data_IF_079940733784
#
_entry.id   IF_079940733784
#
_cell.length_a   1.000
_cell.length_b   1.000
_cell.length_c   1.000
_cell.angle_alpha   90.00
_cell.angle_beta   90.00
_cell.angle_gamma   90.00
#
_symmetry.space_group_name_H-M   'P 1'
#
loop_
_entity.id
_entity.type
_entity.pdbx_description
1 polymer ?
#
# COMPACT_ATOMS: atom_id res chain seq x y z
N UNK A 1 48.98 55.16 -16.37
CA UNK A 1 48.49 54.05 -17.49
C UNK A 1 48.25 52.83 -16.24
N UNK A 2 47.12 52.21 -15.74
CA UNK A 2 47.03 50.89 -14.97
C UNK A 2 46.67 50.01 -16.31
N UNK A 3 47.59 49.08 -16.61
CA UNK A 3 47.40 47.64 -17.02
C UNK A 3 45.96 46.88 -16.65
N UNK A 4 45.04 46.90 -18.06
CA UNK A 4 43.39 46.04 -18.03
C UNK A 4 43.92 44.89 -17.25
N UNK A 5 45.35 43.87 -17.81
CA UNK A 5 45.46 42.94 -17.36
C UNK A 5 45.35 42.11 -16.46
N UNK A 6 45.60 42.65 -15.18
CA UNK A 6 45.41 42.18 -13.72
C UNK A 6 44.11 42.58 -13.47
N UNK A 7 42.86 42.97 -13.95
CA UNK A 7 41.92 43.15 -13.56
C UNK A 7 41.02 41.72 -13.88
N UNK A 8 41.38 41.25 -15.16
CA UNK A 8 40.77 39.69 -15.97
C UNK A 8 41.46 38.74 -15.28
N UNK A 9 42.71 38.40 -14.71
CA UNK A 9 43.16 37.91 -13.68
C UNK A 9 42.58 37.46 -12.74
N UNK A 10 42.16 38.76 -11.77
CA UNK A 10 41.47 38.50 -10.07
C UNK A 10 40.03 37.79 -10.34
N UNK A 11 39.46 38.58 -11.65
CA UNK A 11 38.21 38.22 -12.03
C UNK A 11 37.93 36.09 -12.26
N UNK A 12 39.20 35.77 -12.76
CA UNK A 12 39.10 34.76 -13.19
C UNK A 12 39.47 34.06 -11.44
N UNK A 13 40.58 34.17 -11.12
CA UNK A 13 40.86 33.20 -9.76
C UNK A 13 39.70 32.96 -8.88
N UNK A 14 38.95 34.53 -8.74
CA UNK A 14 37.72 34.76 -7.94
C UNK A 14 36.51 33.40 -8.44
N UNK A 15 36.60 33.45 -9.52
CA UNK A 15 35.53 32.44 -10.02
C UNK A 15 36.13 31.02 -10.19
N UNK A 16 37.59 30.84 -9.92
CA UNK A 16 38.10 29.60 -9.92
C UNK A 16 38.03 28.78 -8.13
N UNK A 17 38.44 30.06 -7.32
CA UNK A 17 38.22 29.73 -5.69
C UNK A 17 37.15 29.27 -5.75
N UNK A 18 36.09 30.05 -6.14
CA UNK A 18 34.37 30.15 -5.71
C UNK A 18 33.92 28.69 -6.10
N UNK A 19 34.23 28.34 -7.21
CA UNK A 19 33.98 26.97 -7.76
C UNK A 19 34.58 26.01 -7.19
N UNK A 20 36.08 25.82 -6.43
CA UNK A 20 36.69 24.91 -5.38
C UNK A 20 35.62 24.67 -4.09
N UNK A 21 35.43 25.75 -3.76
CA UNK A 21 34.53 25.45 -2.47
C UNK A 21 33.10 25.16 -2.61
N UNK A 22 32.55 25.51 -4.35
CA UNK A 22 31.24 24.52 -4.57
C UNK A 22 31.52 23.09 -4.36
N UNK A 23 32.93 23.15 -5.20
CA UNK A 23 33.24 21.03 -5.22
C UNK A 23 33.55 20.35 -3.99
N UNK A 24 34.23 21.46 -3.04
CA UNK A 24 34.80 20.44 -1.94
C UNK A 24 33.27 20.39 -0.45
N UNK A 25 32.16 21.11 -1.04
CA UNK A 25 31.04 20.28 -0.02
C UNK A 25 30.28 19.48 -1.27
N UNK A 26 30.57 18.94 -2.01
CA UNK A 26 29.45 18.02 -2.68
C UNK A 26 30.29 16.29 -2.64
N UNK A 27 31.66 15.97 -1.42
CA UNK A 27 31.88 14.99 -1.38
C UNK A 27 31.87 15.10 0.30
N UNK A 28 30.41 15.04 0.97
CA UNK A 28 29.84 14.46 2.15
C UNK A 28 30.00 12.85 1.85
N UNK A 29 30.95 12.07 2.40
CA UNK A 29 30.49 10.37 2.34
C UNK A 29 28.78 9.81 2.78
N UNK A 30 28.07 10.01 1.65
CA UNK A 30 26.98 9.67 2.12
C UNK A 30 27.10 8.12 3.24
N UNK A 31 26.77 8.14 4.57
CA UNK A 31 27.22 6.78 4.95
C UNK A 31 26.00 5.89 4.31
N UNK A 32 26.80 4.95 3.88
CA UNK A 32 25.89 3.74 3.85
C UNK A 32 24.45 3.90 4.53
N UNK A 33 23.55 4.03 4.35
CA UNK A 33 22.53 3.80 4.96
C UNK A 33 22.61 1.94 5.62
N UNK A 34 23.23 1.86 6.02
CA UNK A 34 23.27 0.53 6.78
C UNK A 34 21.41 0.31 7.10
N UNK A 35 21.13 0.10 6.69
CA UNK A 35 19.52 -0.72 6.96
C UNK A 35 20.03 -1.64 7.85
N UNK A 36 21.02 -1.79 9.28
CA UNK A 36 20.29 -2.31 10.36
C UNK A 36 18.93 -2.32 10.61
N UNK A 37 17.73 -3.19 10.15
CA UNK A 37 16.85 -3.63 10.75
C UNK A 37 17.52 -4.47 11.55
N UNK A 38 17.43 -3.78 12.62
CA UNK A 38 17.18 -4.48 13.96
C UNK A 38 15.99 -5.29 13.87
N UNK A 39 15.78 -6.52 13.93
CA UNK A 39 14.07 -7.01 13.62
C UNK A 39 14.49 -7.39 15.22
N UNK A 40 13.99 -5.96 16.02
CA UNK A 40 13.51 -5.83 17.80
C UNK A 40 12.01 -6.87 17.45
N UNK A 41 13.13 -7.96 18.25
CA UNK A 41 11.98 -9.54 18.42
C UNK A 41 10.85 -8.91 18.44
N UNK A 42 10.12 -9.65 17.42
CA UNK A 42 8.74 -9.31 17.28
C UNK A 42 7.82 -9.82 18.69
N UNK A 43 7.38 -8.67 19.90
CA UNK A 43 6.56 -9.70 20.59
C UNK A 43 5.74 -10.57 20.15
N UNK A 44 5.51 -11.76 21.37
CA UNK A 44 4.91 -12.58 21.17
C UNK A 44 3.39 -12.19 21.37
N UNK A 45 2.57 -11.92 20.02
CA UNK A 45 1.19 -11.46 20.41
C UNK A 45 0.09 -12.50 20.44
N UNK A 46 0.10 -12.40 21.89
CA UNK A 46 -1.61 -12.93 22.62
C UNK A 46 -2.39 -11.49 22.73
N UNK A 47 -3.57 -11.37 21.58
CA UNK A 47 -4.17 -10.26 21.72
C UNK A 47 -4.97 -9.90 22.81
N UNK A 48 -4.76 -10.66 23.89
CA UNK A 48 -5.70 -11.00 24.87
C UNK A 48 -5.80 -9.72 26.26
N UNK A 49 -4.49 -9.31 26.18
CA UNK A 49 -4.17 -8.09 27.17
C UNK A 49 -3.50 -6.58 26.13
N UNK A 50 -3.75 -6.16 24.92
CA UNK A 50 -2.84 -4.80 24.82
C UNK A 50 -3.86 -3.92 25.12
N UNK A 51 -3.43 -2.72 25.91
CA UNK A 51 -4.40 -1.15 26.76
C UNK A 51 -3.94 -0.42 24.97
N UNK A 52 -5.13 0.52 25.34
CA UNK A 52 -5.09 1.29 23.97
C UNK A 52 -4.06 2.09 23.80
N UNK A 53 -3.25 2.46 24.92
CA UNK A 53 -1.79 2.97 24.90
C UNK A 53 -0.79 1.86 24.05
N UNK A 54 -0.92 0.99 24.38
CA UNK A 54 0.27 0.16 23.38
C UNK A 54 -0.12 -0.12 21.66
N UNK A 55 -1.62 -0.53 21.90
CA UNK A 55 -2.24 -0.10 20.42
C UNK A 55 -1.90 1.00 19.52
N UNK A 56 -2.17 2.41 20.18
CA UNK A 56 -1.38 3.51 20.10
C UNK A 56 0.29 3.64 19.09
N UNK A 57 0.67 3.13 20.20
CA UNK A 57 2.05 2.70 20.06
C UNK A 57 2.44 1.70 18.84
N UNK A 58 1.76 1.04 18.56
CA UNK A 58 1.54 -0.16 16.79
C UNK A 58 1.31 0.24 16.08
N UNK A 59 0.52 1.32 16.16
CA UNK A 59 -0.08 2.32 14.98
C UNK A 59 0.91 3.20 14.39
N UNK A 60 1.56 3.92 15.56
CA UNK A 60 2.50 4.49 15.03
C UNK A 60 3.53 3.83 14.03
N UNK A 61 3.95 2.60 14.48
CA UNK A 61 5.54 1.78 14.10
C UNK A 61 4.24 1.01 12.90
N UNK A 62 3.30 0.83 12.69
CA UNK A 62 2.70 -0.04 11.19
C UNK A 62 3.06 1.47 10.22
N UNK A 63 2.31 2.97 10.91
CA UNK A 63 2.24 4.32 10.06
C UNK A 63 3.92 4.44 9.58
N UNK A 64 4.85 4.31 10.31
CA UNK A 64 6.63 4.35 10.04
C UNK A 64 6.69 3.43 9.60
N UNK A 65 6.21 2.47 9.34
CA UNK A 65 7.29 1.09 8.05
C UNK A 65 7.66 -0.09 9.13
N UNK A 66 7.76 0.30 10.44
CA UNK A 66 9.29 -0.03 11.38
C UNK A 66 8.68 -1.74 11.83
N UNK A 67 7.01 -2.51 11.05
CA UNK A 67 7.17 -3.64 11.00
C UNK A 67 7.29 -4.27 10.39
N UNK A 68 7.08 -5.20 10.36
CA UNK A 68 7.17 -6.08 8.49
C UNK A 68 5.35 -6.29 8.01
N UNK A 69 5.29 -6.39 7.02
CA UNK A 69 3.64 -6.60 6.60
C UNK A 69 2.81 -8.59 7.18
N UNK A 70 4.05 -9.27 7.33
CA UNK A 70 3.80 -10.44 8.21
C UNK A 70 3.36 -10.64 9.58
N UNK A 71 3.98 -9.17 10.15
CA UNK A 71 3.54 -9.29 11.76
C UNK A 71 2.52 -8.42 11.54
N UNK A 72 2.15 -7.05 10.85
CA UNK A 72 1.14 -6.43 10.43
C UNK A 72 -0.42 -7.61 10.59
N UNK A 73 0.07 -8.15 9.72
CA UNK A 73 -1.04 -9.44 9.37
C UNK A 73 -1.31 -10.05 10.59
N UNK A 74 -0.53 -10.55 11.44
CA UNK A 74 -0.48 -11.46 12.69
C UNK A 74 -1.33 -10.82 13.88
N UNK A 75 -0.51 -9.60 13.64
CA UNK A 75 -1.60 -8.56 14.88
C UNK A 75 -2.62 -8.70 14.42
N UNK A 76 -2.98 -8.58 13.36
CA UNK A 76 -4.69 -8.01 12.93
C UNK A 76 -5.53 -8.91 12.94
N UNK A 77 -4.81 -10.41 13.03
CA UNK A 77 -5.93 -11.48 12.90
C UNK A 77 -5.84 -11.89 14.92
N UNK A 78 -5.26 -11.20 15.44
CA UNK A 78 -5.05 -12.00 17.34
C UNK A 78 -5.68 -11.12 17.66
N UNK A 79 -6.06 -9.74 16.85
CA UNK A 79 -6.77 -8.64 17.95
C UNK A 79 -8.20 -8.62 17.73
N UNK A 80 -8.22 -7.94 18.92
CA UNK A 80 -10.52 -7.93 18.59
C UNK A 80 -10.75 -7.12 17.64
N UNK A 81 -11.84 -7.10 17.79
CA UNK A 81 -12.79 -5.85 16.74
C UNK A 81 -12.47 -4.89 17.30
N UNK A 82 -12.12 -4.35 18.54
CA UNK A 82 -12.10 -2.90 19.12
C UNK A 82 -10.97 -2.49 19.34
N UNK A 83 -10.26 -3.44 19.64
CA UNK A 83 -8.43 -3.47 19.42
C UNK A 83 -8.30 -2.77 18.01
N UNK A 84 -8.30 -3.62 16.96
CA UNK A 84 -8.10 -2.78 15.54
C UNK A 84 -8.93 -1.50 15.45
N UNK A 85 -10.24 -1.46 15.95
CA UNK A 85 -10.87 0.26 15.90
C UNK A 85 -10.05 1.34 16.20
N UNK A 86 -9.15 0.82 17.37
CA UNK A 86 -8.02 1.67 18.18
C UNK A 86 -6.98 2.06 17.46
N UNK A 87 -6.24 1.08 16.72
CA UNK A 87 -5.19 1.21 15.90
C UNK A 87 -5.30 1.41 14.62
N UNK A 88 -7.23 1.25 13.99
CA UNK A 88 -7.53 1.49 12.10
C UNK A 88 -7.65 2.95 12.82
N UNK A 89 -7.97 3.67 13.97
CA UNK A 89 -8.54 4.98 14.48
C UNK A 89 -7.32 6.01 14.57
N UNK A 90 -6.66 5.15 14.99
CA UNK A 90 -4.75 6.09 15.12
C UNK A 90 -4.12 6.62 13.59
N UNK A 91 -4.24 5.47 12.69
CA UNK A 91 -3.95 5.33 11.11
C UNK A 91 -4.85 6.49 11.09
N UNK A 92 -6.31 6.20 10.80
CA UNK A 92 -6.51 7.39 10.10
C UNK A 92 -5.78 9.01 10.16
N UNK A 93 -6.09 9.30 11.79
CA UNK A 93 -5.30 10.39 12.27
C UNK A 93 -4.42 10.93 11.76
N UNK A 94 -3.39 9.78 11.43
CA UNK A 94 -1.98 9.95 10.46
C UNK A 94 -2.02 9.63 9.51
N UNK A 95 -2.87 9.42 8.91
CA UNK A 95 -3.08 9.77 7.02
C UNK A 95 -4.15 10.80 6.94
N UNK A 96 -5.01 11.43 7.66
CA UNK A 96 -5.45 12.79 7.66
C UNK A 96 -7.11 11.68 7.01
N UNK A 97 -7.28 10.46 7.44
CA UNK A 97 -8.71 9.92 6.43
C UNK A 97 -9.68 9.97 8.48
N UNK A 98 -11.10 10.54 7.45
CA UNK A 98 -11.93 10.25 8.00
C UNK A 98 -12.43 9.27 8.59
N UNK A 99 -12.60 8.98 9.87
CA UNK A 99 -12.79 7.49 10.14
C UNK A 99 -14.01 7.25 10.51
N UNK A 100 -15.30 8.49 10.69
CA UNK A 100 -16.38 7.77 10.02
C UNK A 100 -16.52 7.27 8.48
N UNK A 101 -15.54 8.18 7.59
CA UNK A 101 -16.66 7.85 6.38
C UNK A 101 -15.59 6.67 6.14
N UNK A 102 -14.41 6.28 6.28
CA UNK A 102 -14.34 4.85 6.84
C UNK A 102 -14.67 3.69 6.81
N UNK A 103 -15.37 3.87 7.67
CA UNK A 103 -16.33 2.98 8.37
C UNK A 103 -17.48 3.16 7.59
N UNK A 104 -18.05 3.49 7.06
CA UNK A 104 -19.11 4.14 5.95
C UNK A 104 -18.76 2.76 4.68
N UNK A 105 -17.55 3.34 4.40
CA UNK A 105 -16.71 2.63 3.01
C UNK A 105 -16.77 0.77 3.60
N UNK A 106 -16.30 0.47 4.70
CA UNK A 106 -16.07 -0.81 5.22
C UNK A 106 -17.71 -1.34 5.01
N UNK A 107 -18.55 -0.61 5.69
CA UNK A 107 -20.22 -1.27 5.59
C UNK A 107 -20.21 -1.36 4.39
N UNK A 108 -20.64 -0.76 3.63
CA UNK A 108 -20.63 -0.82 1.82
C UNK A 108 -20.16 -1.88 1.58
N UNK A 109 -18.49 -1.89 1.75
CA UNK A 109 -17.88 -3.16 1.01
C UNK A 109 -18.43 -4.47 1.52
N UNK A 110 -18.62 -4.23 2.70
CA UNK A 110 -18.96 -5.62 3.45
C UNK A 110 -20.59 -6.26 3.08
N UNK A 111 -21.45 -5.37 2.44
CA UNK A 111 -22.66 -5.58 2.25
C UNK A 111 -22.83 -5.86 0.47
N UNK A 112 -21.80 -5.19 0.19
CA UNK A 112 -21.55 -5.39 -1.41
C UNK A 112 -21.04 -6.75 -1.68
N UNK A 113 -19.56 -7.83 -0.76
CA UNK A 113 -18.98 -8.71 -0.69
C UNK A 113 -20.25 -9.92 0.03
N UNK A 114 -21.09 -9.44 0.65
CA UNK A 114 -22.34 -10.16 1.52
C UNK A 114 -23.06 -11.06 0.22
N UNK A 115 -23.69 -10.03 -0.64
CA UNK A 115 -24.41 -10.02 -2.10
C UNK A 115 -23.15 -11.02 -3.09
N UNK A 116 -22.38 -10.83 -2.98
CA UNK A 116 -21.30 -11.52 -4.17
C UNK A 116 -20.96 -12.97 -3.24
N UNK A 117 -21.71 -13.52 -2.33
CA UNK A 117 -21.24 -14.40 -1.40
C UNK A 117 -22.48 -15.76 -1.48
N UNK A 118 -22.88 -15.02 -2.18
CA UNK A 118 -24.37 -15.68 -2.59
C UNK A 118 -24.09 -16.60 -4.43
N UNK A 119 -23.61 -18.15 -4.35
CA UNK A 119 -22.46 -17.98 -4.66
C UNK A 119 -22.57 -18.41 -6.31
N UNK A 120 -21.59 -17.94 -7.06
CA UNK A 120 -21.29 -18.04 -8.92
C UNK A 120 -22.30 -17.68 -9.80
N UNK A 121 -23.42 -17.69 -9.35
CA UNK A 121 -25.09 -17.31 -10.36
C UNK A 121 -25.51 -16.45 -11.01
N UNK A 122 -24.94 -14.84 -10.79
CA UNK A 122 -24.88 -13.55 -11.10
C UNK A 122 -24.01 -12.80 -11.70
N UNK A 123 -23.48 -12.97 -12.86
CA UNK A 123 -22.74 -12.76 -13.64
C UNK A 123 -22.98 -11.18 -14.37
N UNK A 124 -24.22 -10.81 -13.64
CA UNK A 124 -25.13 -9.71 -14.55
C UNK A 124 -25.13 -8.71 -14.11
N UNK A 125 -24.46 -8.10 -12.68
CA UNK A 125 -25.08 -6.84 -12.14
C UNK A 125 -23.03 -6.29 -11.51
N UNK A 126 -22.28 -6.97 -12.41
CA UNK A 126 -20.76 -6.68 -12.30
C UNK A 126 -20.63 -5.27 -13.85
N UNK A 127 -19.85 -4.67 -13.85
CA UNK A 127 -19.96 -3.62 -14.99
C UNK A 127 -18.21 -4.14 -15.47
N UNK A 128 -18.28 -5.64 -16.37
CA UNK A 128 -17.06 -5.70 -16.71
C UNK A 128 -17.42 -6.81 -18.05
N UNK A 129 -16.34 -6.26 -19.40
CA UNK A 129 -16.46 -7.76 -20.03
C UNK A 129 -16.29 -9.17 -19.24
N UNK A 130 -16.95 -9.92 -19.42
CA UNK A 130 -16.41 -10.88 -18.69
C UNK A 130 -15.76 -12.38 -18.95
N UNK A 131 -14.78 -12.15 -18.14
CA UNK A 131 -14.05 -13.26 -18.13
C UNK A 131 -13.34 -13.87 -16.57
N UNK A 132 -13.39 -13.09 -15.81
CA UNK A 132 -12.88 -13.12 -14.73
C UNK A 132 -13.01 -12.18 -13.64
N UNK A 133 -13.94 -12.30 -12.50
CA UNK A 133 -14.98 -11.66 -11.71
C UNK A 133 -14.57 -12.45 -9.86
N UNK A 134 -13.48 -12.37 -9.21
CA UNK A 134 -12.99 -13.43 -8.60
C UNK A 134 -12.52 -12.60 -7.46
N UNK A 135 -13.10 -12.91 -5.99
CA UNK A 135 -12.85 -12.49 -5.04
C UNK A 135 -10.91 -12.80 -4.53
N UNK A 136 -10.13 -11.89 -4.23
CA UNK A 136 -8.60 -12.16 -3.85
C UNK A 136 -8.41 -12.00 -3.05
N UNK A 137 -7.93 -13.36 -1.78
CA UNK A 137 -7.94 -13.34 -0.47
C UNK A 137 -6.24 -12.87 -0.18
N UNK A 138 -6.45 -13.04 0.86
CA UNK A 138 -4.96 -12.49 1.03
C UNK A 138 -3.71 -13.56 1.36
N UNK A 139 -2.41 -13.51 0.65
CA UNK A 139 -1.60 -15.03 1.15
C UNK A 139 -1.02 -15.26 1.82
N UNK A 140 -1.16 -14.78 3.08
CA UNK A 140 -0.26 -15.08 4.50
C UNK A 140 1.00 -15.57 4.60
N UNK A 141 1.75 -14.94 4.03
CA UNK A 141 3.27 -15.28 3.28
C UNK A 141 4.13 -16.82 2.98
N UNK A 142 3.65 -17.06 2.16
CA UNK A 142 4.29 -18.34 1.72
C UNK A 142 3.88 -18.70 0.05
N UNK A 143 4.92 -18.66 -0.90
CA UNK A 143 4.94 -19.05 -2.38
C UNK A 143 6.66 -19.21 -2.83
N UNK A 144 7.10 -19.99 -3.65
CA UNK A 144 7.91 -19.47 -4.96
C UNK A 144 7.64 -18.74 -6.09
N UNK A 145 6.11 -18.38 -6.06
CA UNK A 145 5.52 -18.13 -7.49
C UNK A 145 6.16 -16.96 -7.89
N UNK A 146 5.98 -16.29 -9.06
CA UNK A 146 6.51 -14.94 -9.73
C UNK A 146 5.76 -14.45 -9.17
N UNK A 147 6.25 -12.85 -8.68
CA UNK A 147 5.10 -11.93 -7.78
C UNK A 147 5.01 -10.98 -8.57
N UNK A 148 3.79 -10.74 -8.82
CA UNK A 148 3.30 -9.68 -10.03
C UNK A 148 3.10 -8.20 -9.59
N UNK A 149 3.81 -7.18 -9.70
CA UNK A 149 3.29 -5.67 -9.04
C UNK A 149 2.42 -5.14 -9.87
N UNK A 150 2.01 -4.12 -9.44
CA UNK A 150 0.61 -3.26 -9.80
C UNK A 150 1.48 -2.26 -10.73
N UNK A 151 1.54 -2.05 -12.12
CA UNK A 151 2.36 -1.54 -12.83
C UNK A 151 1.75 0.09 -13.32
N UNK A 152 0.35 0.36 -12.72
CA UNK A 152 -0.48 1.61 -13.17
C UNK A 152 -2.02 1.57 -12.29
N UNK A 153 -2.06 2.84 -12.09
CA UNK A 153 -3.37 2.78 -11.62
C UNK A 153 -3.80 4.25 -12.08
N UNK A 154 -5.31 4.50 -11.65
CA UNK A 154 -6.08 5.34 -11.91
C UNK A 154 -7.48 5.35 -11.48
N UNK A 155 -7.99 6.64 -11.37
CA UNK A 155 -9.79 6.88 -10.60
C UNK A 155 -10.30 6.06 -11.49
N UNK A 156 -11.03 4.88 -11.21
CA UNK A 156 -12.03 4.16 -11.99
C UNK A 156 -13.44 4.64 -10.89
N UNK A 157 -14.61 5.25 -11.39
CA UNK A 157 -16.03 5.18 -10.76
C UNK A 157 -16.69 4.30 -11.26
N UNK A 158 -16.11 3.52 -12.05
CA UNK A 158 -17.03 1.60 -12.08
C UNK A 158 -16.32 0.46 -11.88
N UNK A 159 -15.18 0.40 -11.13
CA UNK A 159 -14.47 -0.59 -10.80
C UNK A 159 -14.71 -1.63 -10.09
N UNK A 160 -15.51 -1.10 -9.26
CA UNK A 160 -16.37 -1.83 -8.35
C UNK A 160 -18.40 -2.57 -8.40
N UNK A 161 -18.01 -1.54 -10.11
CA UNK A 161 -19.57 -1.81 -9.87
C UNK A 161 -20.85 -0.82 -9.39
N UNK A 162 -20.10 -0.32 -8.24
CA UNK A 162 -21.07 1.33 -7.54
C UNK A 162 -20.67 2.42 -8.19
N UNK A 163 -21.46 3.26 -9.50
CA UNK A 163 -21.21 4.25 -9.83
C UNK A 163 -20.97 5.64 -8.92
N UNK A 164 -21.21 5.24 -7.52
CA UNK A 164 -21.62 6.31 -6.56
C UNK A 164 -20.87 6.80 -6.00
N UNK A 165 -19.25 5.81 -6.13
CA UNK A 165 -18.10 6.15 -5.15
C UNK A 165 -17.09 5.88 -5.54
N UNK A 166 -15.99 6.87 -5.38
CA UNK A 166 -14.75 7.49 -5.77
C UNK A 166 -13.28 5.82 -5.62
N UNK A 167 -13.55 5.14 -6.86
CA UNK A 167 -12.73 3.81 -6.48
C UNK A 167 -11.55 3.99 -7.63
N UNK A 168 -10.24 3.76 -7.08
CA UNK A 168 -9.03 3.30 -7.40
C UNK A 168 -9.43 1.94 -8.12
N UNK A 169 -8.54 1.88 -9.59
CA UNK A 169 -8.16 0.49 -10.33
C UNK A 169 -6.73 0.28 -10.37
N UNK A 170 -6.35 -0.76 -9.79
CA UNK A 170 -4.83 -0.86 -9.66
C UNK A 170 -4.81 -1.73 -10.60
N UNK A 171 -3.73 -1.62 -11.69
CA UNK A 171 -3.86 -2.62 -13.38
C UNK A 171 -2.03 -3.46 -12.59
N UNK A 172 -2.20 -4.74 -12.86
CA UNK A 172 -0.84 -5.80 -13.30
C UNK A 172 -0.99 -6.51 -14.10
N UNK A 173 -0.44 -6.81 -14.95
CA UNK A 173 0.11 -7.32 -16.50
C UNK A 173 0.92 -9.13 -16.01
N UNK A 174 0.57 -9.94 -15.97
CA UNK A 174 0.65 -11.00 -15.39
C UNK A 174 1.48 -11.57 -17.00
N UNK A 175 2.58 -12.49 -16.28
CA UNK A 175 3.63 -12.92 -17.65
C UNK A 175 3.33 -14.34 -17.93
N UNK A 176 1.76 -14.71 -16.92
CA UNK A 176 1.70 -16.19 -17.52
C UNK A 176 0.22 -16.04 -17.61
N UNK A 177 -0.56 -16.73 -18.30
CA UNK A 177 -1.54 -17.47 -18.27
C UNK A 177 -2.54 -17.51 -16.92
N UNK A 178 -3.27 -16.74 -16.26
CA UNK A 178 -3.93 -16.64 -14.47
C UNK A 178 -5.32 -16.72 -15.14
N UNK A 179 -5.65 -17.78 -13.62
CA UNK A 179 -6.95 -17.88 -13.50
C UNK A 179 -6.95 -17.21 -12.39
N UNK A 180 -7.60 -16.11 -12.18
CA UNK A 180 -7.64 -15.04 -11.39
C UNK A 180 -8.42 -15.95 -9.86
N UNK A 181 -8.93 -16.52 -9.86
CA UNK A 181 -9.26 -17.25 -8.46
C UNK A 181 -8.15 -17.79 -7.90
N UNK A 182 -7.07 -18.55 -8.57
CA UNK A 182 -5.76 -18.87 -8.21
C UNK A 182 -5.15 -17.58 -7.12
N UNK A 183 -5.17 -16.46 -7.47
CA UNK A 183 -3.94 -14.78 -7.15
C UNK A 183 -4.79 -14.87 -6.07
N UNK A 184 -3.46 -14.71 -5.05
CA UNK A 184 -3.70 -14.05 -3.92
C UNK A 184 -2.73 -12.57 -3.87
N UNK A 185 -3.30 -11.57 -2.51
CA UNK A 185 -2.67 -10.46 -2.60
C UNK A 185 -1.71 -10.67 -1.41
N UNK A 186 -0.60 -9.88 -1.74
CA UNK A 186 0.03 -9.61 -0.30
C UNK A 186 0.66 -8.29 -0.27
N UNK A 187 1.24 -7.67 0.77
CA UNK A 187 1.72 -6.40 0.87
C UNK A 187 3.34 -6.68 1.11
N UNK A 188 3.99 -5.87 0.68
CA UNK A 188 5.69 -5.56 1.58
C UNK A 188 5.12 -3.92 2.71
N UNK A 189 4.14 -3.48 2.30
CA UNK A 189 3.90 -2.73 3.66
C UNK A 189 3.12 -2.85 4.46
N UNK A 190 3.62 -2.67 5.92
CA UNK A 190 2.32 -3.15 6.89
C UNK A 190 1.30 -2.00 7.25
N UNK A 191 1.51 -0.46 6.84
CA UNK A 191 0.60 -0.09 6.33
C UNK A 191 -0.52 -0.50 5.25
N UNK A 192 0.27 -0.59 4.49
CA UNK A 192 -1.14 -1.29 3.01
C UNK A 192 -1.75 -2.58 3.93
N UNK A 193 -0.77 -3.27 4.20
CA UNK A 193 -1.62 -4.88 4.85
C UNK A 193 -2.63 -4.22 5.57
N UNK A 194 -2.18 -3.16 6.52
CA UNK A 194 -3.36 -3.12 7.83
C UNK A 194 -4.89 -2.67 7.52
N UNK A 195 -4.43 -1.43 6.29
CA UNK A 195 -5.39 -0.64 5.32
C UNK A 195 -6.33 -1.59 4.80
N UNK A 196 -5.76 -2.14 3.66
CA UNK A 196 -6.85 -3.57 2.83
C UNK A 196 -7.42 -4.18 3.89
N UNK A 197 -6.81 -4.51 4.88
CA UNK A 197 -7.00 -5.99 5.80
C UNK A 197 -8.73 -5.39 6.10
N UNK A 198 -8.69 -3.78 6.78
CA UNK A 198 -9.47 -3.28 7.15
C UNK A 198 -10.32 -3.08 6.78
N UNK A 199 -10.47 -2.09 5.00
CA UNK A 199 -11.01 -2.07 4.53
C UNK A 199 -12.17 -2.94 3.66
N UNK A 200 -11.52 -4.01 3.67
CA UNK A 200 -11.93 -5.12 2.52
C UNK A 200 -11.83 -6.61 3.01
N UNK A 201 -11.14 -6.69 4.75
CA UNK A 201 -11.95 -7.67 5.71
C UNK A 201 -10.90 -8.71 4.62
N UNK A 202 -9.73 -8.71 4.20
CA UNK A 202 -8.82 -9.79 3.46
C UNK A 202 -9.24 -9.92 2.22
N UNK A 203 -10.20 -9.65 1.91
CA UNK A 203 -10.57 -9.95 0.07
C UNK A 203 -10.80 -8.95 -0.83
N UNK A 204 -9.60 -9.03 -1.72
CA UNK A 204 -9.80 -7.97 -2.82
C UNK A 204 -11.12 -7.68 -3.32
N UNK A 205 -11.88 -6.76 -4.26
CA UNK A 205 -12.01 -7.34 -5.64
C UNK A 205 -11.31 -7.44 -6.76
N UNK A 206 -11.47 -7.70 -7.53
CA UNK A 206 -10.42 -8.58 -8.79
C UNK A 206 -11.33 -8.54 -9.87
N UNK A 207 -10.97 -8.25 -10.93
CA UNK A 207 -11.61 -8.84 -12.21
C UNK A 207 -10.12 -8.51 -13.42
N UNK A 208 -10.79 -9.44 -14.74
CA UNK A 208 -9.55 -9.04 -15.87
C UNK A 208 -10.30 -9.24 -17.12
N UNK A 209 -10.64 -8.42 -18.16
CA UNK A 209 -10.55 -8.43 -19.63
C UNK A 209 -9.51 -9.98 -20.55
N UNK A 210 -8.59 -10.74 -19.47
CA UNK A 210 -8.19 -11.78 -20.29
C UNK A 210 -7.69 -12.09 -19.27
N UNK A 211 -6.93 -13.49 -19.10
CA UNK A 211 -6.08 -13.90 -18.45
C UNK A 211 -4.46 -13.87 -18.24
N UNK A 212 -4.06 -12.72 -18.64
CA UNK A 212 -2.76 -11.83 -18.95
C UNK A 212 -3.07 -10.46 -18.00
N UNK A 213 -3.95 -10.56 -17.26
CA UNK A 213 -4.32 -8.84 -17.04
C UNK A 213 -5.37 -9.02 -15.60
N UNK A 214 -5.04 -8.34 -14.65
CA UNK A 214 -5.33 -8.64 -13.45
C UNK A 214 -5.70 -6.73 -12.99
N UNK A 215 -6.85 -6.47 -12.48
CA UNK A 215 -7.59 -5.08 -12.33
C UNK A 215 -8.07 -5.48 -10.90
N UNK A 216 -7.63 -4.43 -10.39
CA UNK A 216 -8.25 -3.93 -8.20
C UNK A 216 -8.37 -3.08 -8.32
N UNK A 217 -9.81 -3.37 -7.46
CA UNK A 217 -10.59 -2.39 -7.26
C UNK A 217 -10.42 -1.76 -6.24
N UNK A 218 -10.24 -0.44 -5.44
CA UNK A 218 -9.87 0.02 -4.27
C UNK A 218 -10.83 1.37 -4.00
N UNK A 219 -11.58 1.29 -2.85
CA UNK A 219 -12.18 2.65 -2.74
C UNK A 219 -11.43 3.32 -1.80
N UNK A 220 -11.80 5.36 -1.83
CA UNK A 220 -10.92 5.90 -1.77
C UNK A 220 -10.35 5.78 -0.57
N UNK A 221 -11.26 5.61 0.78
CA UNK A 221 -10.67 5.39 2.25
C UNK A 221 -9.56 4.45 2.34
N UNK A 222 -10.09 3.52 2.09
CA UNK A 222 -9.21 2.44 2.16
C UNK A 222 -7.52 2.69 1.79
N UNK A 223 -7.60 3.39 0.07
CA UNK A 223 -6.50 3.47 -0.07
C UNK A 223 -5.41 4.85 0.54
N UNK A 224 -6.59 6.01 0.76
CA UNK A 224 -5.65 7.00 1.56
C UNK A 224 -5.46 6.93 2.99
N UNK A 225 -5.95 6.00 3.87
CA UNK A 225 -5.50 4.96 4.95
C UNK A 225 -4.35 3.95 4.66
N UNK A 226 -4.01 3.46 3.56
CA UNK A 226 -2.89 2.62 2.91
C UNK A 226 -1.77 3.83 3.12
N UNK A 227 -1.79 5.00 2.89
CA UNK A 227 -1.15 6.21 2.50
C UNK A 227 -1.15 6.68 1.13
N UNK A 228 -2.05 6.22 0.54
CA UNK A 228 -2.48 6.97 -0.66
C UNK A 228 -1.69 6.14 -1.96
N UNK A 229 -2.15 6.63 -3.38
CA UNK A 229 -2.23 5.59 -4.27
C UNK A 229 -0.49 5.06 -4.58
N UNK A 230 0.09 6.36 -4.07
CA UNK A 230 1.80 5.33 -4.93
C UNK A 230 2.29 4.74 -3.89
N UNK A 231 1.46 4.43 -2.51
CA UNK A 231 1.95 3.48 -1.53
C UNK A 231 1.10 2.06 -1.53
N UNK A 232 0.27 2.20 -1.78
CA UNK A 232 -0.44 0.99 -2.41
C UNK A 232 0.40 0.35 -3.94
N UNK A 233 0.26 1.44 -4.91
CA UNK A 233 1.00 1.09 -6.20
C UNK A 233 2.46 0.04 -5.73
N UNK A 234 3.32 1.01 -5.15
CA UNK A 234 4.71 0.67 -4.84
C UNK A 234 4.94 -0.69 -3.98
N UNK A 235 3.64 -0.78 -3.12
CA UNK A 235 3.54 -2.29 -2.19
C UNK A 235 2.76 -3.69 -2.25
N UNK A 236 1.15 -3.32 -3.09
CA UNK A 236 0.64 -3.79 -3.39
C UNK A 236 1.09 -5.20 -4.42
N UNK A 237 1.39 -6.34 -3.79
CA UNK A 237 1.67 -7.39 -5.05
C UNK A 237 0.74 -8.21 -5.31
N UNK A 238 0.72 -9.35 -5.78
CA UNK A 238 -0.27 -10.23 -6.37
C UNK A 238 0.40 -11.48 -6.95
N UNK A 239 0.16 -12.62 -6.31
CA UNK A 239 0.80 -13.97 -6.86
C UNK A 239 -0.11 -15.19 -6.47
N UNK A 240 0.33 -16.22 -7.65
CA UNK A 240 -0.07 -17.89 -7.75
C UNK A 240 -0.14 -18.18 -5.98
N UNK A 241 -1.16 -18.97 -5.71
CA UNK A 241 -1.20 -20.28 -4.97
C UNK A 241 -0.30 -21.44 -5.47
#
# INVERSE_FOLDING_TARGET
MKSPIFSKIAKALSKMVLLLILLANVLVPIPALASTTSQESTPTISGSELSDAELVKIANRIYNNTVSAEYTQKLYDSLTAKQRDVVTQRLAQLTNVSFTALKAEIATNLATRKAYSGGLDNPRLLGPGPAYNVQMPYLGTGSNTPNVGMSSQWLDPSCDSDPNDIDYRYFANTPQSVYPASMRWYSTSGLVTWALNTAYGGSLSTYGSSVYQINVCLGYWGVNLAGGTVNVLDNLKVKYR
#
